data_IF_243178071699
#
_entry.id   IF_243178071699
#
_cell.length_a   1.000
_cell.length_b   1.000
_cell.length_c   1.000
_cell.angle_alpha   90.00
_cell.angle_beta   90.00
_cell.angle_gamma   90.00
#
_symmetry.space_group_name_H-M   'P 1'
#
loop_
_entity.id
_entity.type
_entity.pdbx_description
1 polymer ?
#
# COMPACT_ATOMS: atom_id res chain seq x y z
N UNK A 1 1.84 -7.93 1.70
CA UNK A 1 2.14 -7.13 3.43
C UNK A 1 2.85 -7.33 4.37
N UNK A 2 1.72 -7.72 5.59
CA UNK A 2 2.36 -8.22 6.83
C UNK A 2 3.55 -9.14 6.49
N UNK A 3 3.89 -10.33 6.26
CA UNK A 3 4.79 -10.89 5.68
C UNK A 3 6.39 -9.91 5.93
N UNK A 4 6.21 -9.26 5.20
CA UNK A 4 7.23 -8.42 4.64
C UNK A 4 7.75 -8.07 5.14
N UNK A 5 6.88 -6.81 6.21
CA UNK A 5 7.13 -5.88 7.47
C UNK A 5 7.72 -7.26 8.86
N UNK A 6 7.07 -8.29 8.71
CA UNK A 6 7.21 -9.55 9.99
C UNK A 6 8.62 -9.58 9.22
N UNK A 7 9.11 -9.56 8.33
CA UNK A 7 10.66 -10.23 8.01
C UNK A 7 11.57 -9.02 8.21
N UNK A 8 11.17 -8.47 7.70
CA UNK A 8 12.07 -6.55 7.78
C UNK A 8 12.66 -6.26 9.17
N UNK A 9 11.03 -6.42 10.27
CA UNK A 9 11.27 -6.53 11.41
C UNK A 9 12.37 -7.20 12.05
N UNK A 10 12.31 -8.72 11.88
CA UNK A 10 13.40 -9.48 12.72
C UNK A 10 14.67 -9.54 11.67
N UNK A 11 14.73 -8.49 10.51
CA UNK A 11 16.16 -8.44 9.81
C UNK A 11 17.26 -7.30 11.00
N UNK A 12 16.24 -6.75 11.40
CA UNK A 12 17.04 -5.56 12.81
C UNK A 12 18.51 -5.83 13.43
N UNK A 13 19.50 -6.16 13.37
CA UNK A 13 20.43 -6.36 14.19
C UNK A 13 19.89 -6.31 15.82
N UNK A 14 20.06 -7.42 16.93
CA UNK A 14 20.15 -7.16 18.00
C UNK A 14 20.90 -6.41 18.66
N UNK A 15 22.25 -6.53 17.80
CA UNK A 15 23.15 -5.46 18.81
C UNK A 15 22.58 -3.92 18.87
N UNK A 16 21.91 -3.61 17.92
CA UNK A 16 21.77 -2.16 17.91
C UNK A 16 20.25 -1.96 18.60
N UNK A 17 19.42 -2.89 18.95
CA UNK A 17 18.59 -2.46 20.31
C UNK A 17 19.17 -2.79 21.38
N UNK A 18 20.38 -3.85 21.71
CA UNK A 18 20.95 -3.69 22.84
C UNK A 18 21.48 -2.61 23.41
N UNK A 19 22.28 -2.00 22.57
CA UNK A 19 22.80 -0.90 22.62
C UNK A 19 22.19 0.62 22.92
N UNK A 20 21.05 0.51 22.51
CA UNK A 20 19.73 1.37 22.70
C UNK A 20 19.09 1.15 24.20
N UNK A 21 19.44 -0.32 24.71
CA UNK A 21 19.05 -0.23 25.78
C UNK A 21 19.83 0.03 27.17
N UNK A 22 21.19 0.16 26.85
CA UNK A 22 22.14 0.24 27.45
C UNK A 22 22.12 2.13 27.41
N UNK A 23 21.58 2.58 26.50
CA UNK A 23 21.55 4.24 26.30
C UNK A 23 20.73 4.81 26.91
N UNK A 24 20.17 3.95 27.66
CA UNK A 24 18.77 3.84 28.70
C UNK A 24 17.56 4.45 27.72
N UNK A 25 17.73 4.07 26.08
CA UNK A 25 16.42 4.78 25.53
C UNK A 25 15.32 3.93 25.83
N UNK A 26 13.97 4.70 26.08
CA UNK A 26 12.74 3.96 26.08
C UNK A 26 12.16 3.23 25.22
N UNK A 27 11.33 2.11 25.28
CA UNK A 27 10.93 1.86 24.19
C UNK A 27 10.10 2.53 23.12
N UNK A 28 9.43 3.51 23.55
CA UNK A 28 8.73 4.46 22.36
C UNK A 28 9.97 5.25 21.47
N UNK A 29 11.13 5.49 21.66
CA UNK A 29 12.36 5.59 21.07
C UNK A 29 13.25 4.80 20.53
N UNK A 30 13.03 3.93 20.66
CA UNK A 30 13.90 2.73 20.10
C UNK A 30 12.39 2.31 19.07
N UNK A 31 11.38 2.56 18.93
CA UNK A 31 10.54 2.09 18.14
C UNK A 31 10.55 3.36 16.79
N UNK A 32 10.30 4.77 17.10
CA UNK A 32 10.34 5.88 16.55
C UNK A 32 11.83 6.10 15.75
N UNK A 33 13.00 6.00 16.28
CA UNK A 33 13.87 6.53 16.15
C UNK A 33 15.04 5.46 15.44
N UNK A 34 14.56 4.53 15.95
CA UNK A 34 15.46 2.79 15.74
C UNK A 34 15.27 2.12 14.43
N UNK A 35 14.22 1.30 15.35
CA UNK A 35 13.57 0.30 14.77
C UNK A 35 12.40 0.99 13.20
N UNK A 36 11.79 2.15 13.11
CA UNK A 36 11.58 2.71 11.94
C UNK A 36 12.27 3.15 11.02
N UNK A 37 13.35 3.88 11.50
CA UNK A 37 14.50 4.45 9.98
C UNK A 37 14.95 3.29 10.15
N UNK A 38 15.31 2.16 10.31
CA UNK A 38 16.23 1.01 9.83
C UNK A 38 15.35 0.13 8.47
N UNK A 39 13.79 0.24 9.07
CA UNK A 39 13.06 -0.69 7.75
C UNK A 39 12.37 0.58 6.64
N UNK A 40 12.77 1.64 6.72
CA UNK A 40 12.42 2.71 6.09
C UNK A 40 12.64 2.10 5.19
N UNK A 41 13.38 1.33 4.19
CA UNK A 41 13.54 0.64 2.43
C UNK A 41 12.35 0.00 2.47
N UNK A 42 12.37 -1.04 3.17
CA UNK A 42 10.71 -1.99 3.13
C UNK A 42 9.73 -1.41 3.25
N UNK A 43 9.46 -0.16 4.12
CA UNK A 43 8.06 0.33 3.97
C UNK A 43 7.78 0.78 3.06
N UNK A 44 8.97 1.82 2.01
CA UNK A 44 8.62 2.44 1.07
C UNK A 44 8.23 1.56 0.05
N UNK A 45 8.68 0.04 -0.30
CA UNK A 45 8.83 -0.72 -0.92
C UNK A 45 7.38 -1.30 -0.66
N UNK A 46 6.61 -1.57 0.36
CA UNK A 46 5.22 -2.01 0.67
C UNK A 46 4.78 -0.89 0.20
N UNK A 47 4.88 0.29 0.84
CA UNK A 47 3.77 1.56 0.30
C UNK A 47 3.34 1.56 -1.04
N UNK A 48 4.31 1.55 -1.75
CA UNK A 48 4.50 1.61 -3.37
C UNK A 48 3.56 0.30 -3.89
N UNK A 49 3.68 -0.73 -3.69
CA UNK A 49 3.31 -2.22 -3.73
C UNK A 49 1.93 -1.77 -3.56
N UNK A 50 1.49 -1.62 -2.35
CA UNK A 50 0.08 -1.45 -2.17
C UNK A 50 -0.61 -0.19 -3.06
N UNK A 51 0.10 1.16 -3.26
CA UNK A 51 -0.43 2.04 -3.96
C UNK A 51 -0.71 1.30 -5.25
N UNK A 52 0.04 0.87 -5.65
CA UNK A 52 -0.33 0.37 -7.32
C UNK A 52 -1.22 -0.84 -7.11
N UNK A 53 -1.28 -1.70 -6.21
CA UNK A 53 -2.70 -2.81 -5.72
C UNK A 53 -3.85 -2.37 -5.81
N UNK A 54 -4.04 -0.71 -5.15
CA UNK A 54 -5.08 -0.10 -5.08
C UNK A 54 -5.32 0.49 -6.31
N UNK A 55 -4.56 1.24 -7.18
CA UNK A 55 -4.48 1.79 -8.19
C UNK A 55 -5.37 0.41 -9.35
N UNK A 56 -4.89 -0.43 -9.54
CA UNK A 56 -5.59 -1.71 -10.18
C UNK A 56 -6.90 -2.25 -9.27
N UNK A 57 -7.30 -1.80 -8.73
CA UNK A 57 -8.65 -2.03 -7.82
C UNK A 57 -9.93 -2.31 -9.18
N UNK A 58 -10.45 -1.21 -10.30
CA UNK A 58 -10.45 -1.42 -11.78
C UNK A 58 -10.78 -3.09 -11.90
N UNK A 59 -9.83 -3.62 -11.92
CA UNK A 59 -10.06 -5.51 -12.62
C UNK A 59 -10.85 -5.87 -11.37
N UNK A 60 -11.05 -5.78 -10.53
CA UNK A 60 -11.80 -6.59 -9.45
C UNK A 60 -12.93 -6.03 -9.32
N UNK A 61 -13.40 -4.42 -9.47
CA UNK A 61 -14.52 -4.09 -9.74
C UNK A 61 -15.53 -4.42 -10.98
N UNK A 62 -14.57 -4.28 -11.85
CA UNK A 62 -15.17 -4.45 -13.69
C UNK A 62 -15.63 -5.79 -13.63
N UNK A 63 -14.88 -7.43 -12.97
CA UNK A 63 -14.99 -8.55 -13.10
C UNK A 63 -16.17 -8.77 -12.17
N UNK A 64 -16.24 -8.23 -10.74
CA UNK A 64 -16.88 -9.32 -9.97
C UNK A 64 -18.61 -8.60 -9.68
N UNK A 65 -18.54 -7.00 -9.90
CA UNK A 65 -19.87 -5.78 -9.69
C UNK A 65 -20.11 -5.16 -10.48
N UNK A 66 -19.06 -5.21 -11.67
CA UNK A 66 -19.58 -4.55 -12.32
C UNK A 66 -19.53 -2.70 -12.54
N UNK A 67 -19.08 -2.20 -11.38
CA UNK A 67 -19.35 -0.79 -11.23
C UNK A 67 -20.73 -0.70 -10.29
N UNK A 68 -21.80 -2.00 -10.06
CA UNK A 68 -22.81 -1.98 -8.76
C UNK A 68 -22.82 -1.79 -7.83
N UNK A 69 -23.89 -1.76 -6.99
CA UNK A 69 -23.80 -1.85 -5.62
C UNK A 69 -22.95 -0.93 -4.72
N UNK A 70 -22.63 0.83 -5.51
CA UNK A 70 -21.95 1.39 -4.69
C UNK A 70 -20.58 0.84 -5.23
N UNK A 71 -19.84 0.35 -5.83
CA UNK A 71 -18.57 -0.12 -5.74
C UNK A 71 -17.70 0.55 -7.13
N UNK A 72 -18.43 1.77 -7.82
CA UNK A 72 -18.15 2.46 -8.70
C UNK A 72 -16.61 2.90 -8.98
N UNK A 73 -15.91 2.97 -9.60
CA UNK A 73 -14.46 3.37 -9.40
C UNK A 73 -14.15 4.45 -10.58
N UNK A 74 -13.60 5.40 -10.83
CA UNK A 74 -14.03 6.17 -12.04
C UNK A 74 -12.78 5.23 -13.35
N UNK A 75 -11.96 4.76 -12.91
CA UNK A 75 -11.83 3.59 -14.11
C UNK A 75 -13.19 2.45 -15.03
N UNK A 76 -13.95 2.19 -14.15
CA UNK A 76 -15.20 1.62 -14.47
C UNK A 76 -16.41 2.69 -15.38
N UNK A 77 -16.20 3.94 -14.71
CA UNK A 77 -17.11 5.49 -15.35
C UNK A 77 -16.42 5.40 -16.54
N UNK A 78 -15.13 5.32 -16.84
CA UNK A 78 -14.30 5.40 -17.98
C UNK A 78 -14.91 4.36 -19.08
N UNK A 79 -14.42 3.37 -18.34
CA UNK A 79 -14.91 2.16 -19.07
C UNK A 79 -16.44 2.12 -19.77
N UNK A 80 -17.41 2.67 -18.81
CA UNK A 80 -18.70 2.43 -18.91
C UNK A 80 -19.24 3.73 -20.61
N UNK A 81 -18.88 4.87 -20.19
CA UNK A 81 -18.60 5.94 -21.28
C UNK A 81 -18.21 5.54 -22.65
N UNK A 82 -16.89 4.65 -22.59
CA UNK A 82 -16.06 4.57 -23.73
C UNK A 82 -16.97 3.51 -24.52
N UNK A 83 -17.75 1.99 -23.80
CA UNK A 83 -17.76 0.68 -24.77
C UNK A 83 -19.02 0.78 -24.13
N UNK A 84 -20.04 1.14 -23.21
CA UNK A 84 -21.41 0.86 -23.10
C UNK A 84 -22.37 1.96 -23.28
N UNK A 85 -21.58 3.15 -23.41
CA UNK A 85 -22.53 4.89 -23.14
C UNK A 85 -23.13 5.18 -24.80
N UNK A 86 -22.73 4.07 -26.24
CA UNK A 86 -23.10 4.60 -27.17
C UNK A 86 -21.71 5.19 -27.96
N UNK A 87 -20.50 5.27 -27.51
CA UNK A 87 -19.55 5.96 -28.29
C UNK A 87 -19.08 7.47 -27.84
N UNK A 88 -19.49 8.18 -26.80
CA UNK A 88 -18.81 9.30 -26.65
C UNK A 88 -17.63 9.19 -25.97
N UNK A 89 -16.32 9.51 -26.67
CA UNK A 89 -15.09 9.14 -26.92
C UNK A 89 -14.60 9.89 -26.11
N UNK A 90 -15.10 11.19 -26.20
CA UNK A 90 -14.88 12.58 -25.70
C UNK A 90 -15.02 13.06 -23.82
N UNK A 91 -15.36 12.37 -23.06
CA UNK A 91 -15.88 11.79 -22.37
C UNK A 91 -14.90 10.88 -20.98
N UNK A 92 -14.43 10.02 -21.59
CA UNK A 92 -13.60 8.42 -21.47
C UNK A 92 -11.97 8.86 -21.40
N UNK A 93 -11.55 10.10 -21.97
CA UNK A 93 -10.17 10.59 -21.54
C UNK A 93 -9.74 11.64 -20.99
#
# INVERSE_FOLDING_TARGET
>A
AMVILSSALRGIPEETLEAAVIDGANPFQIFWKIMVPQIWGTIAVVWTTITILVLKVFDIVLTMTNGQWNSQVLANLMFDWMFRGGGDFGRGA
#
